data_IF_740705786493
#
_entry.id   IF_740705786493
#
_cell.length_a   1.000
_cell.length_b   1.000
_cell.length_c   1.000
_cell.angle_alpha   90.00
_cell.angle_beta   90.00
_cell.angle_gamma   90.00
#
_symmetry.space_group_name_H-M   'P 1'
#
loop_
_entity.id
_entity.type
_entity.pdbx_description
1 polymer ?
#
# COMPACT_ATOMS: atom_id res chain seq x y z
N UNK A 1 -32.53 31.58 -5.20
CA UNK A 1 -33.02 30.20 -4.99
C UNK A 1 -31.89 28.85 -5.49
N UNK A 2 -31.30 28.45 -5.08
CA UNK A 2 -30.04 27.04 -5.77
C UNK A 2 -31.15 25.90 -6.30
N UNK A 3 -31.08 25.14 -7.49
CA UNK A 3 -29.88 24.37 -7.98
C UNK A 3 -29.95 23.06 -6.56
N UNK A 4 -30.03 21.69 -6.60
CA UNK A 4 -29.02 21.10 -7.15
C UNK A 4 -29.75 19.93 -7.41
N UNK A 5 -29.88 19.04 -9.00
CA UNK A 5 -30.26 17.97 -9.31
C UNK A 5 -28.94 17.02 -9.18
N UNK A 6 -28.74 16.22 -8.28
CA UNK A 6 -27.80 14.92 -8.65
C UNK A 6 -27.48 13.88 -9.34
N UNK A 7 -26.75 14.19 -10.31
CA UNK A 7 -26.43 12.74 -11.33
C UNK A 7 -25.36 12.63 -10.90
N UNK A 8 -25.45 10.97 -11.08
CA UNK A 8 -24.32 9.95 -10.24
C UNK A 8 -24.08 9.34 -11.84
N UNK A 9 -22.14 9.92 -11.93
CA UNK A 9 -21.50 9.12 -12.75
C UNK A 9 -20.91 8.06 -12.85
N UNK A 10 -21.67 7.33 -13.10
CA UNK A 10 -21.15 5.80 -13.16
C UNK A 10 -19.99 5.56 -14.14
N UNK A 11 -18.90 5.65 -13.80
CA UNK A 11 -17.40 5.53 -14.77
C UNK A 11 -17.25 3.98 -15.35
N UNK A 12 -18.37 3.58 -16.48
CA UNK A 12 -18.04 3.11 -17.62
C UNK A 12 -16.48 2.81 -17.70
N UNK A 13 -15.89 1.39 -17.49
CA UNK A 13 -14.82 1.25 -17.86
C UNK A 13 -14.69 0.97 -19.35
N UNK A 14 -15.07 1.48 -20.50
CA UNK A 14 -14.60 1.52 -21.41
C UNK A 14 -14.20 2.53 -22.50
N UNK A 15 -14.02 3.88 -21.66
CA UNK A 15 -13.57 4.86 -22.48
C UNK A 15 -12.58 4.65 -22.71
N UNK A 16 -11.89 4.62 -23.86
CA UNK A 16 -10.41 4.05 -24.21
C UNK A 16 -9.63 5.23 -23.72
N UNK A 17 -8.35 4.73 -22.64
CA UNK A 17 -7.55 6.17 -23.24
C UNK A 17 -6.70 6.89 -24.36
N UNK A 18 -6.86 8.15 -24.44
CA UNK A 18 -6.47 8.77 -25.51
C UNK A 18 -5.25 8.76 -25.31
N UNK A 19 -5.02 8.76 -26.45
CA UNK A 19 -3.27 7.70 -27.56
C UNK A 19 -2.19 8.50 -27.32
N UNK A 20 -1.91 8.85 -26.00
CA UNK A 20 -0.85 10.24 -25.68
C UNK A 20 -0.21 9.09 -24.39
N UNK A 21 -0.76 8.13 -23.88
CA UNK A 21 0.08 6.99 -23.18
C UNK A 21 1.26 6.38 -24.16
N UNK A 22 2.52 6.57 -23.69
CA UNK A 22 3.41 6.18 -24.33
C UNK A 22 3.44 4.58 -24.99
N UNK A 23 3.20 4.47 -25.91
CA UNK A 23 3.04 3.22 -26.86
C UNK A 23 3.72 2.04 -26.75
N UNK A 24 3.66 0.96 -26.14
CA UNK A 24 4.18 0.52 -25.28
C UNK A 24 5.05 -0.87 -26.25
N UNK A 25 5.96 0.00 -27.47
CA UNK A 25 6.53 -0.58 -28.26
C UNK A 25 8.23 -0.85 -27.37
N UNK A 26 8.10 -1.66 -27.11
CA UNK A 26 9.48 -2.44 -26.57
C UNK A 26 9.65 -4.10 -25.73
N UNK A 27 10.01 -4.68 -26.26
CA UNK A 27 10.68 -6.26 -26.13
C UNK A 27 9.94 -6.62 -24.58
N UNK A 28 9.75 -8.23 -24.98
CA UNK A 28 8.81 -8.88 -23.67
C UNK A 28 9.21 -8.11 -22.54
N UNK A 29 8.43 -7.23 -21.89
CA UNK A 29 8.64 -6.48 -20.67
C UNK A 29 8.89 -8.25 -19.43
N UNK A 30 10.17 -8.06 -19.40
CA UNK A 30 10.72 -9.00 -17.98
C UNK A 30 10.08 -7.94 -16.82
N UNK A 31 9.31 -8.86 -15.99
CA UNK A 31 8.79 -8.02 -14.63
C UNK A 31 10.04 -7.82 -14.33
N UNK A 32 10.21 -6.49 -13.53
CA UNK A 32 10.98 -6.04 -12.50
C UNK A 32 10.55 -6.53 -11.70
N UNK A 33 11.09 -7.82 -11.25
CA UNK A 33 11.37 -9.08 -9.89
C UNK A 33 11.51 -7.65 -9.30
N UNK A 34 10.57 -7.62 -7.93
CA UNK A 34 10.68 -6.90 -7.18
C UNK A 34 12.17 -6.91 -6.43
N UNK A 35 13.16 -5.85 -6.59
CA UNK A 35 14.40 -6.02 -6.33
C UNK A 35 15.08 -7.18 -5.38
N UNK A 36 15.94 -7.69 -6.06
CA UNK A 36 15.91 -8.91 -5.18
C UNK A 36 15.91 -8.60 -3.73
N UNK A 37 16.14 -9.24 -2.93
CA UNK A 37 16.05 -8.41 -1.19
C UNK A 37 16.98 -8.00 -1.41
N UNK A 38 17.49 -6.84 -0.68
CA UNK A 38 18.98 -6.22 -0.55
C UNK A 38 19.38 -7.66 0.64
N UNK A 39 20.52 -7.43 0.20
CA UNK A 39 21.31 -8.71 1.44
C UNK A 39 21.38 -7.67 2.68
N UNK A 40 21.08 -8.39 3.79
CA UNK A 40 20.41 -7.96 5.20
C UNK A 40 22.11 -7.65 5.45
N UNK A 41 22.24 -5.87 5.80
CA UNK A 41 23.07 -5.53 6.66
C UNK A 41 22.88 -6.01 8.09
N UNK A 42 23.64 -7.05 8.21
CA UNK A 42 23.34 -7.59 9.84
C UNK A 42 24.13 -6.38 10.85
N UNK A 43 23.98 -5.46 11.19
CA UNK A 43 24.29 -4.63 12.47
C UNK A 43 23.56 -4.64 13.34
N UNK A 44 23.49 -6.05 13.62
CA UNK A 44 22.72 -6.29 14.87
C UNK A 44 23.32 -6.08 16.53
N UNK A 45 23.06 -4.69 16.80
CA UNK A 45 22.95 -4.27 18.08
C UNK A 45 21.79 -5.10 18.88
N UNK A 46 21.87 -4.99 20.69
CA UNK A 46 21.00 -5.12 20.96
C UNK A 46 20.04 -4.47 21.14
N UNK A 47 18.36 -4.28 20.75
CA UNK A 47 17.74 -2.91 20.70
C UNK A 47 17.11 -2.98 22.61
N UNK A 48 16.89 -1.76 22.68
CA UNK A 48 16.62 -1.53 24.43
C UNK A 48 15.10 -1.10 24.01
N UNK A 49 14.41 -2.37 24.46
CA UNK A 49 13.56 -2.14 24.67
C UNK A 49 12.64 -1.73 25.99
N UNK A 50 11.04 -1.61 26.01
CA UNK A 50 10.35 -0.67 26.81
C UNK A 50 10.09 -1.47 28.04
N UNK A 51 10.33 -3.44 28.12
CA UNK A 51 9.60 -4.25 28.64
C UNK A 51 7.97 -4.60 28.69
N UNK A 52 7.38 -3.52 28.37
CA UNK A 52 6.13 -3.22 28.43
C UNK A 52 5.47 -3.96 27.78
N UNK A 53 5.63 -4.48 26.27
CA UNK A 53 5.16 -4.90 25.57
C UNK A 53 5.03 -6.20 25.79
N UNK A 54 3.76 -6.85 25.32
CA UNK A 54 3.47 -8.51 25.46
C UNK A 54 3.07 -9.15 24.34
N UNK A 55 3.88 -8.88 23.28
CA UNK A 55 3.85 -9.47 21.94
C UNK A 55 5.36 -10.10 21.79
N UNK A 56 5.17 -11.50 21.26
CA UNK A 56 6.51 -11.84 21.54
C UNK A 56 7.25 -11.51 19.95
N UNK A 57 7.65 -10.82 19.72
CA UNK A 57 8.86 -10.43 18.39
C UNK A 57 9.25 -12.11 17.70
N UNK A 58 10.07 -13.00 18.29
CA UNK A 58 10.48 -13.80 18.29
C UNK A 58 9.48 -14.84 17.66
N UNK A 59 8.42 -14.96 17.71
CA UNK A 59 7.69 -15.59 16.68
C UNK A 59 7.12 -15.42 15.50
N UNK A 60 7.85 -14.28 15.04
CA UNK A 60 7.70 -14.01 13.75
C UNK A 60 8.85 -13.55 13.33
N UNK A 61 10.34 -13.78 14.29
CA UNK A 61 11.54 -13.72 13.44
C UNK A 61 11.69 -13.24 12.06
N UNK A 62 11.29 -14.51 11.43
CA UNK A 62 11.89 -14.60 9.91
C UNK A 62 11.25 -13.27 9.12
N UNK A 63 10.07 -12.86 9.25
CA UNK A 63 9.27 -11.71 9.30
C UNK A 63 9.93 -10.39 9.58
N UNK A 64 10.00 -10.16 10.88
CA UNK A 64 10.73 -9.13 10.98
C UNK A 64 12.31 -8.38 10.09
N UNK A 65 12.80 -9.65 10.15
CA UNK A 65 13.77 -9.28 9.42
C UNK A 65 13.76 -9.43 7.93
N UNK A 66 12.89 -9.92 6.84
CA UNK A 66 12.29 -9.37 5.64
C UNK A 66 12.22 -7.96 5.62
N UNK A 67 11.20 -7.29 6.89
CA UNK A 67 10.57 -6.19 6.93
C UNK A 67 11.94 -5.47 7.05
N UNK A 68 12.76 -5.60 7.95
CA UNK A 68 14.35 -4.35 8.10
C UNK A 68 14.60 -4.44 6.94
N UNK A 69 14.78 -5.54 6.09
CA UNK A 69 15.23 -5.23 4.54
C UNK A 69 14.29 -4.77 3.45
N UNK A 70 13.48 -4.85 3.74
CA UNK A 70 12.39 -4.14 2.67
C UNK A 70 12.56 -2.70 3.16
N UNK A 71 12.40 -2.52 4.65
CA UNK A 71 12.26 -0.74 5.03
C UNK A 71 14.07 -0.43 5.43
N UNK A 72 14.60 -0.80 4.48
CA UNK A 72 16.16 -0.74 4.75
C UNK A 72 16.50 1.15 4.88
N UNK A 73 16.89 1.49 6.21
CA UNK A 73 17.34 3.14 6.03
C UNK A 73 17.20 3.93 5.36
N UNK A 74 18.27 3.60 4.31
CA UNK A 74 18.52 4.84 2.84
C UNK A 74 17.75 4.67 1.75
N UNK A 75 16.72 3.52 1.46
CA UNK A 75 15.87 2.89 0.70
C UNK A 75 14.36 3.15 1.16
N UNK A 76 13.71 3.55 2.29
CA UNK A 76 12.42 3.30 3.56
C UNK A 76 11.69 4.60 2.42
N UNK A 77 12.31 5.83 2.51
CA UNK A 77 11.30 6.60 2.00
C UNK A 77 11.07 6.96 0.50
N UNK A 78 12.06 5.87 0.00
CA UNK A 78 11.52 5.94 -1.34
C UNK A 78 10.57 4.31 -1.77
N UNK A 79 11.07 3.51 -0.97
CA UNK A 79 10.06 2.08 -1.09
C UNK A 79 9.19 2.37 -0.47
N UNK A 80 8.49 3.34 0.25
CA UNK A 80 7.50 3.71 1.40
C UNK A 80 6.11 2.62 0.62
N UNK A 81 5.81 3.33 -0.31
CA UNK A 81 4.28 2.91 -1.19
C UNK A 81 4.31 2.03 -1.93
N UNK A 82 5.64 0.99 -2.05
CA UNK A 82 5.41 -0.32 -3.15
C UNK A 82 5.78 -1.31 -2.20
N UNK A 83 6.87 -1.23 -1.01
CA UNK A 83 7.14 -2.18 -0.49
C UNK A 83 7.39 -1.95 0.93
N UNK A 84 8.11 -1.39 1.64
CA UNK A 84 8.61 -1.31 3.36
C UNK A 84 6.35 -0.45 3.63
N UNK A 85 6.06 -0.06 3.78
CA UNK A 85 5.26 0.00 4.86
C UNK A 85 3.98 -0.49 4.54
N UNK A 86 3.29 -1.74 3.23
CA UNK A 86 2.90 -2.76 3.58
C UNK A 86 3.54 -3.99 4.08
N UNK A 87 4.82 -3.73 4.33
CA UNK A 87 5.67 -5.14 4.92
C UNK A 87 5.42 -4.72 5.96
N UNK A 88 5.62 -3.57 6.84
CA UNK A 88 5.56 -3.18 8.47
C UNK A 88 3.82 -2.90 8.54
N UNK A 89 3.34 -2.79 8.20
CA UNK A 89 1.49 -3.18 8.73
C UNK A 89 1.29 -5.05 9.05
N UNK A 90 2.04 -5.66 7.52
CA UNK A 90 1.75 -7.08 7.43
C UNK A 90 2.21 -7.62 8.93
N UNK A 91 3.64 -7.35 9.32
CA UNK A 91 4.30 -7.86 10.29
C UNK A 91 3.65 -7.70 11.51
N UNK A 92 2.95 -6.10 11.29
CA UNK A 92 2.40 -6.10 12.86
C UNK A 92 1.17 -6.73 12.80
N UNK A 93 0.53 -6.92 11.59
CA UNK A 93 -0.64 -7.99 11.88
C UNK A 93 -0.39 -9.50 11.84
N UNK A 94 0.76 -10.33 11.72
CA UNK A 94 1.08 -11.47 12.02
C UNK A 94 1.23 -11.27 13.66
N UNK A 95 2.37 -10.62 14.12
CA UNK A 95 2.94 -10.88 15.54
C UNK A 95 1.43 -10.40 16.52
N UNK A 96 0.67 -10.20 15.73
CA UNK A 96 -0.72 -9.77 16.95
C UNK A 96 -1.60 -10.95 16.71
N UNK A 97 -1.57 -11.36 15.52
CA UNK A 97 -1.81 -12.45 15.45
C UNK A 97 -1.84 -14.07 16.14
N UNK A 98 0.07 -13.98 15.93
CA UNK A 98 0.52 -14.79 16.49
C UNK A 98 0.44 -14.90 18.00
N UNK A 99 0.49 -13.70 18.65
CA UNK A 99 -0.30 -13.39 19.82
C UNK A 99 -1.31 -14.16 20.28
N UNK A 100 -2.43 -13.44 19.30
CA UNK A 100 -3.52 -14.13 19.09
C UNK A 100 -3.81 -15.63 19.36
N UNK A 101 -3.20 -16.44 18.87
CA UNK A 101 -3.11 -18.06 19.04
C UNK A 101 -3.64 -18.16 20.57
N UNK A 102 -2.95 -17.66 21.96
CA UNK A 102 -2.73 -17.61 22.68
C UNK A 102 -3.48 -17.15 23.43
N UNK A 103 -3.80 -15.82 23.48
CA UNK A 103 -4.76 -15.13 24.34
C UNK A 103 -6.03 -14.58 23.77
N UNK A 104 -6.41 -15.40 22.75
CA UNK A 104 -7.84 -14.70 22.53
C UNK A 104 -8.18 -13.56 21.87
N UNK A 105 -6.93 -13.17 21.57
CA UNK A 105 -7.41 -11.57 21.60
C UNK A 105 -7.00 -10.96 19.99
N UNK A 106 -7.59 -10.22 19.47
CA UNK A 106 -7.31 -9.52 18.34
C UNK A 106 -6.68 -8.18 17.82
N UNK A 107 -6.68 -7.72 19.26
CA UNK A 107 -6.36 -6.13 19.26
C UNK A 107 -5.63 -5.98 20.51
N UNK A 108 -4.40 -4.73 20.24
CA UNK A 108 -4.28 -4.25 21.47
C UNK A 108 -5.15 -3.59 22.24
N UNK A 109 -4.68 -3.22 23.59
CA UNK A 109 -5.55 -1.95 24.53
C UNK A 109 -4.51 -0.85 24.09
N UNK A 110 -5.18 0.52 24.51
CA UNK A 110 -3.86 2.13 23.73
C UNK A 110 -2.94 2.19 24.72
N UNK A 111 -2.69 1.31 25.66
CA UNK A 111 -1.30 1.47 26.60
C UNK A 111 -0.35 0.64 25.62
N UNK A 112 -0.83 -0.49 25.65
CA UNK A 112 0.20 -1.53 25.10
C UNK A 112 0.44 -1.24 23.73
N UNK A 113 -0.12 -0.82 22.74
CA UNK A 113 0.00 -0.57 21.35
C UNK A 113 0.90 0.84 21.21
N UNK A 114 1.16 1.39 21.98
CA UNK A 114 2.45 2.32 22.34
C UNK A 114 4.28 1.77 22.55
N UNK A 115 3.56 1.04 23.47
CA UNK A 115 4.91 0.19 23.56
C UNK A 115 5.14 -0.95 22.62
N UNK A 116 4.13 -1.40 22.44
CA UNK A 116 4.77 -2.51 21.38
C UNK A 116 4.95 -1.77 20.23
N UNK A 117 4.68 -1.22 19.38
CA UNK A 117 4.81 0.19 18.45
C UNK A 117 6.62 0.61 18.48
N UNK A 118 6.41 0.92 19.54
CA UNK A 118 7.76 1.44 19.81
C UNK A 118 9.06 0.45 20.15
N UNK A 119 8.47 -0.60 20.70
CA UNK A 119 9.54 -1.76 20.60
C UNK A 119 9.85 -2.62 19.14
N UNK A 120 8.84 -2.40 18.65
CA UNK A 120 8.65 -3.28 16.98
C UNK A 120 9.91 -2.48 16.47
N UNK A 121 10.01 -0.67 16.67
CA UNK A 121 10.51 -0.28 15.46
C UNK A 121 11.98 -0.12 16.20
N UNK A 122 12.02 -0.21 17.60
CA UNK A 122 13.70 -0.55 18.07
C UNK A 122 14.37 -1.60 17.53
N UNK A 123 13.49 -2.98 16.99
CA UNK A 123 13.90 -3.85 17.16
C UNK A 123 14.37 -3.98 15.36
N UNK A 124 13.67 -3.62 14.19
CA UNK A 124 13.59 -3.08 13.06
C UNK A 124 14.88 -2.08 13.08
N UNK A 125 15.25 -1.17 13.78
CA UNK A 125 16.19 -0.20 13.42
C UNK A 125 17.25 -1.15 14.22
N UNK A 126 17.40 -1.78 15.04
CA UNK A 126 18.89 -2.59 15.31
C UNK A 126 19.04 -3.84 14.46
N UNK A 127 18.18 -3.96 12.85
CA UNK A 127 18.35 -4.59 11.85
C UNK A 127 18.74 -3.49 11.06
N UNK A 128 18.81 -2.48 10.69
CA UNK A 128 19.21 -1.38 9.87
C UNK A 128 18.08 -1.07 9.23
N UNK A 129 16.75 -0.96 10.03
CA UNK A 129 15.83 -0.69 9.15
C UNK A 129 15.80 1.09 9.33
N UNK A 130 14.79 1.69 8.93
CA UNK A 130 15.07 3.45 9.08
C UNK A 130 14.37 3.83 10.28
N UNK A 131 14.84 4.28 10.95
CA UNK A 131 14.42 4.94 12.86
C UNK A 131 12.86 5.62 12.72
N UNK A 132 12.49 5.70 11.54
CA UNK A 132 11.57 6.69 11.57
C UNK A 132 10.25 6.09 10.20
N UNK A 133 9.74 4.98 10.59
CA UNK A 133 8.85 4.12 9.44
C UNK A 133 7.60 4.52 10.49
N UNK A 134 7.06 4.73 11.64
CA UNK A 134 5.81 5.52 11.55
C UNK A 134 5.16 6.55 10.75
N UNK A 135 6.38 7.43 10.62
CA UNK A 135 6.19 8.76 9.75
C UNK A 135 5.80 8.60 8.67
N UNK A 136 7.31 7.42 8.45
CA UNK A 136 7.27 7.50 6.65
C UNK A 136 6.10 6.44 6.33
N UNK A 137 5.34 5.72 7.28
CA UNK A 137 4.65 4.73 6.53
C UNK A 137 2.92 5.58 7.48
N UNK A 138 2.86 6.44 7.87
CA UNK A 138 1.72 7.38 8.31
C UNK A 138 1.39 6.04 9.67
N UNK A 139 2.04 5.51 10.08
CA UNK A 139 1.61 4.21 11.28
C UNK A 139 1.01 4.62 12.26
N UNK A 140 -0.01 4.38 13.04
CA UNK A 140 -0.26 5.20 14.68
C UNK A 140 -0.66 4.08 15.46
N UNK A 141 -0.51 4.11 16.80
CA UNK A 141 -0.38 3.17 17.94
C UNK A 141 -1.99 2.47 18.14
N UNK A 142 -3.03 3.60 17.64
CA UNK A 142 -4.18 3.35 17.34
C UNK A 142 -4.53 1.80 15.76
N UNK A 143 -3.44 2.00 14.99
CA UNK A 143 -3.88 0.91 13.92
C UNK A 143 -3.52 -0.59 14.80
N UNK A 144 -3.33 -0.57 15.99
CA UNK A 144 -2.50 -1.98 16.62
C UNK A 144 -4.38 -2.18 17.59
N UNK A 145 -5.17 -1.48 17.87
CA UNK A 145 -6.18 -1.04 18.79
C UNK A 145 -7.27 -1.69 18.16
N UNK A 146 -8.19 -2.23 18.31
CA UNK A 146 -9.49 -2.25 17.77
C UNK A 146 -10.19 -1.44 16.73
N UNK A 147 -10.11 -0.03 17.03
CA UNK A 147 -10.39 1.49 16.49
C UNK A 147 -12.15 1.53 16.71
N UNK A 148 -12.97 1.34 15.85
CA UNK A 148 -14.26 1.07 15.97
C UNK A 148 -15.02 -0.21 15.45
N UNK A 149 -13.98 -1.12 15.32
CA UNK A 149 -14.75 -2.26 15.36
C UNK A 149 -15.20 -3.10 16.21
N UNK A 150 -16.26 -3.76 16.14
CA UNK A 150 -16.99 -3.92 17.84
C UNK A 150 -16.82 -5.17 18.23
N UNK A 151 -15.69 -6.04 17.17
CA UNK A 151 -15.45 -7.42 17.62
C UNK A 151 -13.46 -7.58 18.12
N UNK A 152 -13.35 -8.08 18.70
CA UNK A 152 -12.03 -8.65 19.30
C UNK A 152 -11.81 -9.37 19.53
N UNK A 153 -12.44 -10.40 19.98
CA UNK A 153 -11.95 -11.69 20.97
C UNK A 153 -12.62 -13.13 19.36
N UNK A 154 -11.45 -13.83 19.71
CA UNK A 154 -11.74 -14.89 18.29
C UNK A 154 -13.01 -15.98 18.34
N UNK A 155 -13.30 -16.01 19.92
CA UNK A 155 -14.81 -17.21 19.96
C UNK A 155 -15.82 -15.86 18.98
N UNK A 156 -15.71 -14.82 19.17
CA UNK A 156 -17.05 -13.95 18.54
C UNK A 156 -16.67 -13.68 17.73
N UNK A 157 -15.38 -13.54 17.04
CA UNK A 157 -15.43 -13.07 16.12
C UNK A 157 -16.11 -15.16 14.89
N UNK A 158 -15.60 -16.02 15.47
CA UNK A 158 -15.82 -17.27 14.56
C UNK A 158 -17.47 -17.66 14.87
N UNK A 159 -18.14 -16.99 15.72
CA UNK A 159 -19.86 -16.98 15.53
C UNK A 159 -20.41 -16.22 14.83
N UNK A 160 -19.32 -15.12 13.92
CA UNK A 160 -20.12 -13.84 13.43
C UNK A 160 -19.71 -14.74 11.61
N UNK A 161 -18.67 -14.78 11.21
CA UNK A 161 -17.38 -15.04 10.31
C UNK A 161 -17.72 -16.86 9.83
N UNK A 162 -17.79 -16.86 8.27
CA UNK A 162 -17.64 -18.36 7.75
C UNK A 162 -16.25 -18.48 8.00
N UNK A 163 -15.87 -18.77 9.16
CA UNK A 163 -14.23 -19.32 9.01
C UNK A 163 -13.92 -20.36 8.37
N UNK A 164 -14.32 -21.29 7.83
CA UNK A 164 -13.65 -21.95 6.79
C UNK A 164 -14.11 -21.77 5.80
N UNK A 165 -15.05 -21.05 5.11
CA UNK A 165 -15.16 -20.09 4.03
C UNK A 165 -14.04 -19.25 3.88
N UNK A 166 -13.92 -18.42 4.43
CA UNK A 166 -12.73 -17.32 4.82
C UNK A 166 -10.94 -17.62 4.58
N UNK A 167 -10.59 -18.81 5.57
CA UNK A 167 -9.89 -20.09 5.35
C UNK A 167 -9.64 -20.60 3.94
N UNK A 168 -10.98 -20.95 3.23
CA UNK A 168 -10.59 -21.41 1.55
C UNK A 168 -10.05 -20.44 0.70
N UNK A 169 -10.35 -19.17 0.87
CA UNK A 169 -10.27 -18.31 0.42
C UNK A 169 -9.28 -17.55 0.06
N UNK A 170 -8.75 -17.78 1.52
CA UNK A 170 -6.98 -16.43 1.81
C UNK A 170 -6.19 -18.13 2.40
N UNK A 171 -6.27 -18.97 2.99
CA UNK A 171 -4.95 -19.43 3.24
C UNK A 171 -4.44 -19.95 2.57
N UNK A 172 -3.83 -19.76 1.14
CA UNK A 172 -3.33 -20.01 0.33
C UNK A 172 -3.78 -18.84 -1.18
N UNK A 173 -2.77 -18.15 -1.31
CA UNK A 173 -2.96 -16.92 -2.55
C UNK A 173 -1.60 -16.70 -3.55
N UNK A 174 -2.19 -17.58 -4.37
CA UNK A 174 -1.59 -16.75 -5.95
C UNK A 174 -1.91 -15.39 -6.26
N UNK A 175 -0.27 -14.60 -6.01
CA UNK A 175 -0.16 -13.27 -6.67
C UNK A 175 -1.52 -12.70 -7.59
N UNK A 176 -1.43 -13.60 -8.90
CA UNK A 176 -1.81 -13.08 -10.04
C UNK A 176 -3.45 -13.34 -9.82
N UNK A 177 -3.89 -14.26 -9.76
CA UNK A 177 -5.15 -14.51 -9.64
C UNK A 177 -6.06 -13.82 -8.50
N UNK A 178 -5.25 -13.66 -7.65
CA UNK A 178 -5.45 -12.21 -6.42
C UNK A 178 -5.80 -10.93 -6.62
N UNK A 179 -4.88 -10.40 -8.40
CA UNK A 179 -4.82 -9.26 -8.50
C UNK A 179 -5.95 -9.35 -9.62
N UNK A 180 -6.75 -10.41 -10.39
CA UNK A 180 -8.10 -10.12 -11.24
C UNK A 180 -8.59 -10.43 -10.31
N UNK A 181 -9.07 -11.44 -9.49
CA UNK A 181 -10.27 -11.59 -9.09
C UNK A 181 -10.51 -11.52 -7.27
N UNK A 182 -9.58 -10.95 -6.81
CA UNK A 182 -9.51 -10.32 -6.08
C UNK A 182 -10.51 -11.43 -4.65
N UNK A 183 -10.52 -13.21 -4.75
CA UNK A 183 -11.31 -13.66 -4.08
C UNK A 183 -10.92 -13.88 -2.35
N UNK A 184 -9.70 -13.43 -2.12
CA UNK A 184 -9.36 -13.60 -0.53
C UNK A 184 -9.94 -11.87 -0.21
N UNK A 185 -9.58 -10.80 -0.85
CA UNK A 185 -9.92 -9.60 -0.64
C UNK A 185 -11.39 -9.47 -0.41
N UNK A 186 -12.59 -9.86 -1.49
CA UNK A 186 -13.51 -9.80 -1.29
C UNK A 186 -14.18 -10.38 0.16
N UNK A 187 -13.36 -11.79 0.20
CA UNK A 187 -14.15 -12.95 1.32
C UNK A 187 -13.61 -11.95 2.69
N UNK A 188 -12.56 -11.09 2.80
CA UNK A 188 -12.03 -10.60 4.14
C UNK A 188 -13.26 -9.16 4.21
N UNK A 189 -13.42 -8.41 3.01
CA UNK A 189 -14.35 -7.45 2.89
C UNK A 189 -16.20 -7.92 3.70
N UNK A 190 -16.47 -9.02 2.92
CA UNK A 190 -17.86 -9.56 3.69
C UNK A 190 -17.81 -9.84 5.03
N UNK A 191 -16.77 -10.54 5.28
CA UNK A 191 -15.84 -10.74 6.73
C UNK A 191 -16.23 -9.40 7.60
N UNK A 192 -15.29 -8.07 7.46
CA UNK A 192 -15.50 -7.53 8.01
C UNK A 192 -17.26 -5.94 7.53
N UNK A 193 -17.47 -6.50 7.11
CA UNK A 193 -18.90 -6.05 6.46
C UNK A 193 -20.24 -6.78 7.66
N UNK A 194 -19.88 -7.98 7.63
CA UNK A 194 -20.38 -8.46 8.83
C UNK A 194 -20.35 -8.60 10.53
N UNK A 195 -19.05 -8.33 10.31
CA UNK A 195 -18.68 -7.50 11.64
C UNK A 195 -19.08 -6.55 12.36
N UNK A 196 -18.73 -5.29 11.05
CA UNK A 196 -19.05 -3.93 11.72
C UNK A 196 -20.70 -3.98 11.86
N UNK A 197 -21.54 -4.51 10.97
CA UNK A 197 -23.06 -4.39 10.94
C UNK A 197 -23.18 -5.77 12.36
N UNK A 198 -22.58 -6.52 13.08
CA UNK A 198 -23.28 -7.38 13.96
C UNK A 198 -23.53 -6.46 15.18
N UNK A 199 -22.72 -5.01 15.06
CA UNK A 199 -23.46 -3.57 16.16
C UNK A 199 -24.67 -3.38 16.03
N UNK A 200 -25.31 -3.32 14.61
CA UNK A 200 -26.26 -2.71 14.26
C UNK A 200 -27.89 -3.30 14.40
N UNK A 201 -27.39 -4.79 15.09
CA UNK A 201 -28.84 -5.79 14.53
C UNK A 201 -30.39 -4.83 15.70
N UNK A 202 -30.05 -3.80 15.95
CA UNK A 202 -31.54 -3.28 16.32
C UNK A 202 -31.99 -1.97 15.60
N UNK A 203 -30.90 -1.96 14.60
CA UNK A 203 -31.55 -0.83 13.60
C UNK A 203 -31.48 -0.94 12.11
N UNK A 204 -32.95 -0.83 11.58
CA UNK A 204 -33.23 -1.18 10.25
C UNK A 204 -32.78 -0.16 9.60
N UNK A 205 -32.26 -1.12 8.41
CA UNK A 205 -32.06 0.40 7.15
C UNK A 205 -31.02 1.42 7.10
N UNK A 206 -29.85 0.90 7.43
CA UNK A 206 -28.88 2.31 6.95
C UNK A 206 -27.81 2.42 5.46
N UNK A 207 -28.21 2.77 4.57
CA UNK A 207 -27.12 2.95 3.63
C UNK A 207 -25.74 3.19 4.28
N UNK A 208 -25.19 2.64 3.68
CA UNK A 208 -23.53 3.16 3.98
C UNK A 208 -22.74 4.38 4.34
N UNK A 209 -23.03 4.81 5.54
CA UNK A 209 -22.75 6.29 6.27
C UNK A 209 -20.98 5.94 5.80
N UNK A 210 -20.55 7.68 5.69
CA UNK A 210 -18.59 7.31 6.11
C UNK A 210 -18.51 6.63 7.39
N UNK A 211 -19.14 6.92 8.70
CA UNK A 211 -18.54 6.36 9.42
C UNK A 211 -18.98 4.85 9.02
N UNK A 212 -19.77 4.07 8.68
CA UNK A 212 -19.76 2.58 8.30
C UNK A 212 -18.56 2.52 7.57
N UNK A 213 -17.79 3.09 6.55
CA UNK A 213 -17.05 3.02 5.49
C UNK A 213 -15.61 2.94 6.52
N UNK A 214 -15.51 3.79 7.66
CA UNK A 214 -13.92 3.95 8.45
C UNK A 214 -14.48 2.72 9.21
N UNK A 215 -15.42 2.55 9.80
CA UNK A 215 -15.72 0.49 10.33
C UNK A 215 -15.46 -0.28 10.30
N UNK A 216 -15.99 -0.86 8.68
CA UNK A 216 -15.20 -1.48 8.05
C UNK A 216 -14.06 -1.65 7.79
N UNK A 217 -13.36 -0.44 7.39
CA UNK A 217 -11.85 -0.68 7.23
C UNK A 217 -11.37 -0.94 8.84
N UNK A 218 -11.91 -0.49 9.74
CA UNK A 218 -11.08 -0.85 10.95
C UNK A 218 -11.34 -2.22 11.27
N UNK A 219 -12.28 -2.89 11.06
CA UNK A 219 -12.61 -4.46 11.09
C UNK A 219 -12.11 -5.54 9.79
N UNK A 220 -11.78 -4.70 9.03
CA UNK A 220 -10.63 -5.67 8.04
C UNK A 220 -9.35 -5.80 8.81
N UNK A 221 -8.76 -5.49 9.52
CA UNK A 221 -7.23 -5.20 10.48
C UNK A 221 -7.78 -6.30 11.28
N UNK A 222 -9.09 -6.59 11.90
CA UNK A 222 -9.71 -7.45 12.90
C UNK A 222 -9.57 -9.41 11.97
N UNK A 223 -10.02 -8.82 11.15
CA UNK A 223 -9.84 -9.98 9.42
C UNK A 223 -8.92 -10.15 9.21
N UNK A 224 -7.52 -10.00 9.53
CA UNK A 224 -6.22 -9.87 8.93
C UNK A 224 -5.78 -10.59 9.86
N UNK A 225 -5.82 -10.36 11.23
CA UNK A 225 -4.99 -10.62 12.39
C UNK A 225 -5.76 -11.84 12.71
N UNK A 226 -7.05 -11.88 12.57
CA UNK A 226 -7.76 -13.47 12.56
C UNK A 226 -7.11 -14.18 11.89
N UNK A 227 -6.67 -14.20 10.30
CA UNK A 227 -6.47 -14.61 9.32
C UNK A 227 -5.00 -15.25 9.71
N UNK A 228 -4.05 -14.56 10.24
CA UNK A 228 -2.96 -14.62 11.17
C UNK A 228 -2.32 -15.94 11.66
N UNK A 229 -3.50 -15.17 13.12
CA UNK A 229 -4.12 -16.42 14.27
C UNK A 229 -3.86 -18.03 13.74
N UNK A 230 -4.63 -17.96 12.62
CA UNK A 230 -4.97 -19.81 12.03
C UNK A 230 -3.55 -19.80 10.59
N UNK A 231 -2.75 -19.02 10.45
CA UNK A 231 -1.55 -19.27 9.61
C UNK A 231 -0.51 -19.30 10.58
N UNK A 232 0.84 -20.05 10.13
CA UNK A 232 2.15 -20.02 10.13
C UNK A 232 2.71 -18.80 9.81
N UNK A 233 3.76 -17.79 10.40
CA UNK A 233 4.17 -16.44 9.75
C UNK A 233 4.56 -16.21 8.85
N UNK A 234 5.35 -17.27 8.30
CA UNK A 234 5.68 -17.52 6.54
C UNK A 234 4.54 -17.74 5.57
N UNK A 235 3.65 -18.64 5.94
CA UNK A 235 2.64 -18.33 5.06
C UNK A 235 1.54 -17.04 5.32
N UNK A 236 1.46 -16.61 6.31
CA UNK A 236 0.58 -15.23 6.95
C UNK A 236 1.26 -14.33 5.86
N UNK A 237 2.52 -13.97 6.13
CA UNK A 237 3.08 -13.43 5.15
C UNK A 237 3.63 -13.14 3.80
N UNK A 238 3.29 -14.61 3.14
CA UNK A 238 2.96 -14.70 1.34
C UNK A 238 2.04 -14.15 1.79
N UNK A 239 0.55 -14.61 2.02
CA UNK A 239 -0.67 -14.34 1.60
C UNK A 239 -1.13 -12.62 2.24
N UNK A 240 -0.44 -12.18 3.09
CA UNK A 240 -0.62 -10.26 3.32
C UNK A 240 0.19 -9.59 1.99
N UNK A 241 1.12 -10.45 1.83
CA UNK A 241 2.41 -9.60 0.66
C UNK A 241 1.54 -9.90 -0.73
N UNK A 242 1.03 -10.81 -1.08
CA UNK A 242 -0.27 -11.18 -2.00
C UNK A 242 -1.42 -9.80 -2.21
N UNK A 243 -1.78 -10.03 -1.34
CA UNK A 243 -3.23 -8.99 -0.83
C UNK A 243 -2.31 -7.96 -1.66
N UNK A 244 -1.37 -7.41 -0.63
CA UNK A 244 -0.91 -5.84 -0.50
C UNK A 244 -0.37 -5.63 -1.63
N UNK A 245 0.30 -6.33 -2.70
CA UNK A 245 0.84 -6.74 -3.70
C UNK A 245 -0.11 -5.71 -4.82
N UNK A 246 -1.39 -7.11 -4.96
CA UNK A 246 -2.57 -6.36 -5.73
C UNK A 246 -2.92 -4.75 -5.60
N UNK A 247 -3.25 -4.77 -4.38
CA UNK A 247 -3.47 -3.24 -4.08
C UNK A 247 -2.35 -1.76 -4.53
N UNK A 248 -1.19 -2.30 -4.13
CA UNK A 248 -0.25 -1.00 -4.68
C UNK A 248 0.08 -0.23 -5.93
N UNK A 249 -0.58 -2.00 -6.60
CA UNK A 249 -0.29 -1.88 -8.17
C UNK A 249 -1.74 -0.88 -9.06
N UNK A 250 -2.74 -0.48 -8.23
CA UNK A 250 -3.59 -0.45 -8.61
C UNK A 250 -3.87 1.33 -8.79
N UNK A 251 -2.26 2.11 -8.02
CA UNK A 251 -2.69 3.44 -7.73
C UNK A 251 -1.81 3.92 -8.19
N UNK A 252 -1.33 5.25 -8.39
CA UNK A 252 -0.26 6.39 -8.83
C UNK A 252 0.25 6.80 -7.42
N UNK A 253 1.30 6.41 -6.93
CA UNK A 253 1.94 7.03 -5.39
C UNK A 253 2.62 8.44 -5.51
N UNK A 254 3.12 9.13 -6.66
CA UNK A 254 3.72 10.09 -7.43
C UNK A 254 2.63 11.42 -6.79
N UNK A 255 3.55 12.48 -6.08
CA UNK A 255 2.66 13.84 -6.08
C UNK A 255 3.46 14.47 -7.05
N UNK A 256 1.79 14.97 -8.27
CA UNK A 256 2.76 15.85 -9.14
C UNK A 256 2.38 17.24 -9.23
N UNK A 257 3.33 18.18 -8.61
CA UNK A 257 3.37 19.46 -8.31
C UNK A 257 3.09 20.41 -9.31
N UNK A 258 2.99 21.45 -9.55
CA UNK A 258 2.60 22.62 -10.02
C UNK A 258 3.23 22.51 -11.57
N UNK A 259 2.00 22.31 -12.40
CA UNK A 259 2.52 22.50 -14.25
C UNK A 259 2.58 23.88 -14.56
N UNK A 260 2.89 24.92 -13.74
CA UNK A 260 2.88 26.48 -14.53
C UNK A 260 3.84 26.30 -15.72
N UNK A 261 5.03 25.75 -15.72
CA UNK A 261 6.38 25.84 -16.30
C UNK A 261 5.69 25.30 -17.71
N UNK A 262 5.36 24.08 -17.51
CA UNK A 262 4.98 23.45 -18.76
C UNK A 262 4.19 23.85 -19.24
N UNK A 263 2.58 24.07 -18.89
CA UNK A 263 1.81 25.40 -19.70
C UNK A 263 2.26 25.88 -20.40
N UNK A 264 3.21 26.86 -19.80
CA UNK A 264 3.82 27.85 -20.69
C UNK A 264 4.32 27.64 -22.03
N UNK A 265 5.43 26.53 -21.93
CA UNK A 265 6.04 26.27 -22.81
C UNK A 265 6.03 25.24 -23.84
N UNK A 266 4.62 24.74 -23.46
CA UNK A 266 3.91 23.26 -24.41
C UNK A 266 2.64 24.02 -24.39
N UNK A 267 2.25 25.19 -24.65
CA UNK A 267 0.82 25.53 -25.44
C UNK A 267 0.59 24.87 -26.80
N UNK A 268 -0.69 25.26 -26.59
CA UNK A 268 -1.78 24.80 -27.89
C UNK A 268 -0.51 25.13 -29.20
N UNK A 269 0.25 26.11 -29.66
CA UNK A 269 0.80 25.90 -30.80
C UNK A 269 2.50 25.62 -30.07
N UNK A 270 3.06 24.90 -30.13
CA UNK A 270 4.41 24.71 -29.80
C UNK A 270 5.39 25.82 -30.83
N UNK A 271 5.82 27.19 -30.20
CA UNK A 271 6.73 27.89 -30.75
C UNK A 271 8.05 27.62 -30.79
N UNK A 272 8.05 26.61 -29.76
CA UNK A 272 9.68 26.22 -29.54
C UNK A 272 10.04 24.93 -28.82
N UNK A 273 9.94 23.82 -29.33
CA UNK A 273 9.92 22.13 -28.92
C UNK A 273 11.02 21.96 -28.24
N UNK A 274 12.76 22.59 -27.93
CA UNK A 274 13.67 22.85 -26.88
C UNK A 274 13.39 22.79 -25.47
N UNK A 275 12.47 24.43 -25.54
CA UNK A 275 11.90 24.79 -24.37
C UNK A 275 11.12 23.91 -23.59
N UNK A 276 9.89 23.70 -24.13
CA UNK A 276 9.08 22.85 -24.01
C UNK A 276 9.72 21.03 -23.39
N UNK A 277 10.26 20.49 -24.29
CA UNK A 277 10.77 19.29 -23.67
C UNK A 277 11.96 19.16 -22.52
N UNK A 278 12.90 20.55 -22.52
CA UNK A 278 13.54 21.15 -20.75
C UNK A 278 12.54 21.27 -19.57
N UNK A 279 11.38 21.66 -20.16
CA UNK A 279 10.31 22.23 -19.14
C UNK A 279 9.69 20.77 -18.35
N UNK A 280 9.80 19.94 -19.35
CA UNK A 280 8.98 18.48 -19.16
C UNK A 280 10.06 17.55 -18.66
N UNK A 281 11.36 17.80 -19.20
CA UNK A 281 12.36 16.93 -18.38
C UNK A 281 12.37 17.05 -16.52
N UNK A 282 12.59 18.49 -16.55
CA UNK A 282 12.63 18.95 -15.49
C UNK A 282 11.58 18.39 -14.41
N UNK A 283 10.21 18.65 -15.17
CA UNK A 283 8.85 18.51 -14.73
C UNK A 283 9.21 17.00 -14.00
N UNK A 284 9.30 15.99 -14.77
CA UNK A 284 9.35 14.61 -14.65
C UNK A 284 10.65 14.16 -14.05
N UNK A 285 11.93 14.68 -14.02
CA UNK A 285 13.05 14.39 -12.72
C UNK A 285 12.30 14.64 -11.42
N UNK A 286 11.47 16.00 -11.18
CA UNK A 286 10.61 16.10 -9.98
C UNK A 286 10.10 14.66 -9.43
N UNK A 287 9.38 14.23 -10.39
CA UNK A 287 8.50 13.41 -10.04
C UNK A 287 9.12 11.92 -9.82
N UNK A 288 10.32 11.52 -10.89
CA UNK A 288 10.98 10.40 -10.37
C UNK A 288 11.85 10.34 -8.85
N UNK A 289 12.00 11.96 -8.65
CA UNK A 289 12.95 11.70 -7.33
C UNK A 289 12.19 11.10 -6.01
N UNK A 290 10.32 11.29 -6.30
CA UNK A 290 9.85 10.61 -4.86
C UNK A 290 9.84 9.10 -4.65
N UNK A 291 9.93 8.31 -5.71
CA UNK A 291 9.91 6.92 -5.41
C UNK A 291 10.24 5.97 -6.08
N UNK A 292 10.42 4.89 -5.72
CA UNK A 292 10.69 3.56 -6.66
C UNK A 292 9.12 3.27 -7.06
N UNK A 293 9.20 3.18 -7.93
CA UNK A 293 7.57 2.42 -8.89
C UNK A 293 7.29 0.96 -9.21
N UNK A 294 6.58 0.25 -9.16
CA UNK A 294 6.95 -0.90 -10.23
C UNK A 294 6.20 -0.19 -11.54
N UNK A 295 6.13 -1.00 -12.76
CA UNK A 295 5.74 -1.11 -13.79
C UNK A 295 4.39 -0.23 -13.89
N UNK A 296 3.26 -0.82 -13.46
CA UNK A 296 2.12 -0.73 -13.18
C UNK A 296 2.14 0.20 -12.71
N UNK A 297 2.38 0.68 -11.71
CA UNK A 297 2.43 1.86 -10.90
C UNK A 297 2.85 2.96 -11.78
N UNK A 298 4.05 2.61 -12.36
CA UNK A 298 4.70 4.14 -13.58
C UNK A 298 3.59 3.91 -14.81
N UNK A 299 3.38 3.19 -14.82
CA UNK A 299 1.88 3.02 -16.35
C UNK A 299 0.75 4.07 -15.91
N UNK A 300 0.66 3.62 -14.30
CA UNK A 300 -0.92 4.52 -14.00
C UNK A 300 -0.68 6.18 -13.74
N UNK A 301 0.94 6.34 -13.47
CA UNK A 301 1.79 7.59 -12.89
C UNK A 301 1.59 8.32 -14.17
N UNK A 302 2.07 7.78 -15.41
CA UNK A 302 1.50 8.43 -16.71
C UNK A 302 0.44 8.51 -17.70
N UNK A 303 -0.49 7.35 -17.06
CA UNK A 303 -1.71 7.99 -17.55
C UNK A 303 -2.42 9.27 -16.92
N UNK A 304 -1.90 9.16 -15.82
CA UNK A 304 -2.41 10.88 -14.98
C UNK A 304 -1.52 11.63 -15.10
N UNK A 305 -0.48 11.65 -15.21
CA UNK A 305 0.18 12.62 -16.61
C UNK A 305 -0.67 13.48 -17.20
N UNK A 306 -1.08 12.48 -18.16
CA UNK A 306 -1.24 12.54 -19.84
C UNK A 306 -2.50 13.13 -19.60
N UNK A 307 -3.44 12.95 -18.32
CA UNK A 307 -4.84 13.26 -18.36
C UNK A 307 -4.53 14.76 -17.69
N UNK A 308 -3.82 15.34 -16.75
CA UNK A 308 -2.97 15.72 -16.27
C UNK A 308 -2.85 17.50 -17.85
N UNK A 309 -2.04 17.20 -17.87
CA UNK A 309 -1.67 17.60 -19.49
C UNK A 309 -2.81 17.93 -20.14
N UNK A 310 -3.33 16.91 -20.30
CA UNK A 310 -4.90 17.45 -21.30
C UNK A 310 -6.25 18.52 -20.84
N UNK A 311 -6.39 18.22 -19.07
CA UNK A 311 -6.69 19.79 -18.85
C UNK A 311 -6.42 20.78 -18.66
N UNK A 312 -4.93 20.92 -18.93
CA UNK A 312 -4.16 22.01 -18.96
C UNK A 312 -4.27 23.18 -20.26
N UNK A 313 -5.04 22.14 -21.25
CA UNK A 313 -5.09 22.38 -22.68
C UNK A 313 -3.63 21.55 -24.09
N UNK A 314 -2.93 21.06 -23.04
CA UNK A 314 -1.85 20.67 -23.89
C UNK A 314 -2.60 19.32 -24.69
N UNK A 315 -2.58 19.83 -25.91
CA UNK A 315 -3.25 18.79 -26.93
C UNK A 315 -2.06 17.98 -27.92
N UNK A 316 -0.55 18.57 -27.95
CA UNK A 316 0.63 17.30 -28.28
C UNK A 316 0.70 16.24 -27.02
N UNK A 317 0.71 15.05 -27.92
CA UNK A 317 1.98 14.11 -27.49
C UNK A 317 3.21 14.29 -26.94
N UNK A 318 3.81 15.05 -26.08
CA UNK A 318 4.38 15.42 -25.48
C UNK A 318 5.39 14.32 -24.55
N UNK A 319 5.20 13.24 -24.10
CA UNK A 319 5.75 12.08 -24.15
C UNK A 319 6.43 11.76 -25.62
N UNK A 320 5.71 11.67 -26.83
CA UNK A 320 6.88 11.30 -27.94
C UNK A 320 7.60 12.04 -28.76
N UNK A 321 7.28 13.48 -28.16
CA UNK A 321 7.84 14.61 -28.67
C UNK A 321 8.93 15.21 -27.60
N UNK A 322 9.45 14.60 -26.68
CA UNK A 322 10.29 14.79 -25.48
C UNK A 322 10.94 13.31 -25.22
N UNK A 323 10.49 12.18 -25.66
CA UNK A 323 10.96 11.32 -25.02
C UNK A 323 10.96 10.47 -23.83
N UNK A 324 9.88 10.78 -23.16
CA UNK A 324 9.51 10.39 -21.94
C UNK A 324 9.06 8.78 -21.84
N UNK A 325 9.21 8.43 -20.93
CA UNK A 325 9.21 6.98 -21.29
C UNK A 325 8.48 6.52 -19.54
N UNK A 326 8.09 5.06 -19.38
CA UNK A 326 7.98 4.95 -17.98
C UNK A 326 8.90 4.80 -16.58
N UNK A 327 10.14 4.23 -17.32
CA UNK A 327 11.21 4.51 -16.65
C UNK A 327 11.46 5.74 -15.81
N UNK A 328 11.14 6.88 -16.64
CA UNK A 328 11.28 8.44 -16.18
C UNK A 328 10.52 8.59 -14.50
N UNK A 329 9.40 7.86 -14.30
CA UNK A 329 8.54 7.73 -13.39
C UNK A 329 8.75 7.46 -11.75
N UNK A 330 10.19 6.68 -11.75
CA UNK A 330 10.63 5.52 -11.31
C UNK A 330 11.88 6.43 -11.51
N UNK A 331 12.25 6.33 -9.91
CA UNK A 331 14.04 6.36 -9.21
C UNK A 331 14.62 5.85 -9.91
N UNK A 332 15.63 6.38 -10.67
CA UNK A 332 16.84 5.41 -10.83
C UNK A 332 17.78 5.53 -10.37
N UNK A 333 18.45 4.31 -10.00
CA UNK A 333 19.80 3.87 -9.64
C UNK A 333 21.21 4.86 -10.49
N UNK A 334 22.07 5.53 -9.58
CA UNK A 334 23.21 6.13 -10.58
C UNK A 334 23.90 4.88 -10.70
N UNK A 335 24.29 4.49 -11.85
CA UNK A 335 25.47 3.10 -11.71
C UNK A 335 26.54 3.05 -10.78
N UNK A 336 27.10 3.87 -10.34
CA UNK A 336 28.06 4.29 -9.60
C UNK A 336 27.76 3.71 -7.81
N UNK A 337 26.23 3.53 -7.59
CA UNK A 337 25.89 3.05 -6.59
C UNK A 337 25.43 1.36 -6.35
N UNK A 338 26.03 0.87 -7.51
CA UNK A 338 25.68 -1.09 -7.56
C UNK A 338 26.93 -1.35 -7.20
N UNK A 339 27.95 -0.64 -6.77
CA UNK A 339 29.07 -1.44 -6.01
C UNK A 339 28.96 -2.27 -4.89
#
# INVERSE_FOLDING_TARGET
>A
MGIKDSVLVEIKANTLAPDISPSGDTQPFLPLLAPSPLTAFTNNTVPILSGLCTLNFFAAESVISTTATDCWASFAPYLANVVCCPQFDATLVIIIGQSSKYSGILALNKTHSKHCLSDFEKILESQGANDNLQKICSFQPENLTEASCPVTDVDEFERIVDSPGLMAACGRIDPVNECCDQVCQNSILDAARKIALNAMSNMDGASISPVNSRRIDDCKNIVLRWLASRLDPSSANGVLRGISNCNVNKVCPLVFPNMTNVVKECESVISNQTACCKAMESYVSQLQQQSFLTNLQALNCAALLGMRLQKANISYNVYNLCHVNLKDFSLQVPPDLLG
#
